data_IF_469054702607
#
_entry.id   IF_469054702607
#
_cell.length_a   1.000
_cell.length_b   1.000
_cell.length_c   1.000
_cell.angle_alpha   90.00
_cell.angle_beta   90.00
_cell.angle_gamma   90.00
#
_symmetry.space_group_name_H-M   'P 1'
#
loop_
_entity.id
_entity.type
_entity.pdbx_description
1 polymer ?
#
# COMPACT_ATOMS: atom_id res chain seq x y z
N UNK A 1 -17.48 -24.43 1.80
CA UNK A 1 -18.69 -23.65 1.38
C UNK A 1 -18.86 -22.53 1.59
N UNK A 2 -18.92 -21.57 -0.21
CA UNK A 2 -19.52 -20.27 0.27
C UNK A 2 -20.86 -20.24 0.78
N UNK A 3 -20.65 -19.55 2.28
CA UNK A 3 -22.18 -19.00 2.95
C UNK A 3 -22.38 -18.00 2.32
N UNK A 4 -23.35 -17.36 1.59
CA UNK A 4 -23.85 -16.35 1.42
C UNK A 4 -24.36 -15.53 2.61
N UNK A 5 -24.19 -14.63 3.35
CA UNK A 5 -25.18 -13.98 4.09
C UNK A 5 -25.95 -14.02 4.39
N UNK A 6 -27.24 -14.62 4.44
CA UNK A 6 -28.54 -15.00 4.12
C UNK A 6 -29.09 -13.44 4.15
N UNK A 7 -30.11 -12.94 2.85
CA UNK A 7 -30.72 -11.99 2.52
C UNK A 7 -29.97 -10.80 2.45
N UNK A 8 -29.94 -9.92 1.19
CA UNK A 8 -30.10 -8.81 0.49
C UNK A 8 -29.15 -7.94 1.08
N UNK A 9 -28.24 -7.56 1.77
CA UNK A 9 -27.45 -6.67 3.03
C UNK A 9 -26.08 -6.88 3.14
N UNK A 10 -25.59 -8.05 3.26
CA UNK A 10 -23.95 -8.30 3.24
C UNK A 10 -23.26 -8.86 2.03
N UNK A 11 -22.68 -8.26 1.11
CA UNK A 11 -21.98 -8.46 0.07
C UNK A 11 -20.61 -9.03 0.45
N UNK A 12 -20.09 -9.53 1.72
CA UNK A 12 -19.30 -10.69 2.09
C UNK A 12 -19.26 -11.76 2.02
N UNK A 13 -18.84 -12.97 1.01
CA UNK A 13 -18.89 -13.42 0.44
C UNK A 13 -17.37 -14.71 1.97
N UNK A 14 -17.98 -15.53 2.65
CA UNK A 14 -17.12 -15.82 4.08
C UNK A 14 -17.08 -16.88 3.30
N UNK A 15 -15.29 -17.53 2.81
CA UNK A 15 -14.96 -19.25 2.93
C UNK A 15 -14.64 -19.24 4.01
N UNK A 16 -14.60 -20.21 4.26
CA UNK A 16 -14.65 -21.23 5.55
C UNK A 16 -13.39 -22.17 5.46
N UNK A 17 -12.46 -21.98 5.89
CA UNK A 17 -11.62 -23.26 6.11
C UNK A 17 -11.22 -23.42 7.27
N UNK A 18 -11.12 -25.02 7.35
CA UNK A 18 -11.69 -25.05 8.94
C UNK A 18 -10.22 -26.15 9.59
N UNK A 19 -9.77 -26.00 10.69
CA UNK A 19 -9.13 -26.60 11.18
C UNK A 19 -9.39 -27.40 12.71
N UNK A 20 -10.34 -28.08 12.33
CA UNK A 20 -11.21 -28.63 13.98
C UNK A 20 -12.40 -28.46 14.19
N UNK A 21 -13.05 -28.46 15.14
CA UNK A 21 -14.64 -27.66 15.46
C UNK A 21 -14.87 -26.25 14.93
N UNK A 22 -16.04 -25.83 14.37
CA UNK A 22 -16.53 -24.44 14.25
C UNK A 22 -16.49 -23.68 15.32
N UNK A 23 -16.09 -22.53 15.54
CA UNK A 23 -15.68 -21.37 16.82
C UNK A 23 -17.01 -21.03 16.51
N UNK A 24 -17.78 -20.72 17.89
CA UNK A 24 -19.28 -20.49 17.43
C UNK A 24 -19.12 -18.55 17.94
N UNK A 25 -17.99 -18.00 18.16
CA UNK A 25 -17.61 -17.09 18.54
C UNK A 25 -17.48 -16.13 17.12
N UNK A 26 -17.51 -16.72 16.01
CA UNK A 26 -17.85 -16.35 14.58
C UNK A 26 -19.12 -15.73 13.96
N UNK A 27 -19.74 -16.54 14.90
CA UNK A 27 -21.50 -15.75 14.91
C UNK A 27 -21.92 -14.29 15.40
N UNK A 28 -21.05 -14.35 16.13
CA UNK A 28 -21.21 -12.69 17.38
C UNK A 28 -20.10 -12.02 16.47
N UNK A 29 -18.91 -12.26 15.80
CA UNK A 29 -18.54 -11.30 15.57
C UNK A 29 -19.06 -10.98 14.38
N UNK A 30 -19.75 -11.60 13.80
CA UNK A 30 -20.60 -11.29 12.28
C UNK A 30 -21.98 -10.36 12.69
N UNK A 31 -22.54 -10.69 13.77
CA UNK A 31 -23.62 -9.95 14.26
C UNK A 31 -23.31 -8.83 15.17
N UNK A 32 -21.66 -8.68 15.72
CA UNK A 32 -20.84 -7.17 16.20
C UNK A 32 -20.96 -6.49 14.95
N UNK A 33 -20.03 -7.08 14.23
CA UNK A 33 -19.94 -6.24 12.11
C UNK A 33 -21.53 -5.84 12.14
N UNK A 34 -22.34 -6.66 11.81
CA UNK A 34 -23.72 -6.05 11.05
C UNK A 34 -24.63 -5.39 11.89
N UNK A 35 -24.60 -4.99 13.41
CA UNK A 35 -25.12 -4.31 14.29
C UNK A 35 -24.27 -3.02 14.12
N UNK A 36 -22.76 -2.50 14.46
CA UNK A 36 -22.03 -1.56 14.77
C UNK A 36 -21.80 -0.78 13.86
N UNK A 37 -21.33 -1.22 12.46
CA UNK A 37 -20.89 -0.78 11.45
C UNK A 37 -21.92 -0.39 10.40
N UNK A 38 -23.08 -1.39 10.56
CA UNK A 38 -24.53 -1.37 9.17
C UNK A 38 -23.33 -1.71 8.09
N UNK A 39 -22.56 -2.48 7.81
CA UNK A 39 -22.18 -3.64 7.28
C UNK A 39 -23.07 -4.21 6.29
N UNK A 40 -24.03 -3.45 5.74
CA UNK A 40 -25.10 -3.91 4.44
C UNK A 40 -24.81 -4.22 3.39
N UNK A 41 -23.66 -3.70 2.82
CA UNK A 41 -23.52 -4.48 1.40
C UNK A 41 -21.01 -4.18 1.62
N UNK A 42 -20.56 -5.48 1.47
CA UNK A 42 -19.22 -5.27 1.57
C UNK A 42 -18.93 -6.26 0.19
N UNK A 43 -18.50 -5.61 -0.74
CA UNK A 43 -18.34 -6.41 -2.03
C UNK A 43 -16.76 -7.59 -1.95
N UNK A 44 -16.55 -7.80 -0.96
CA UNK A 44 -15.18 -8.32 -0.85
C UNK A 44 -15.68 -9.11 -0.36
N UNK A 45 -14.64 -10.74 -0.63
CA UNK A 45 -14.25 -11.72 -0.41
C UNK A 45 -13.48 -11.98 1.08
N UNK A 46 -13.68 -12.73 2.01
CA UNK A 46 -12.88 -12.72 3.18
C UNK A 46 -12.57 -14.05 3.03
N UNK A 47 -11.50 -14.85 3.65
CA UNK A 47 -11.45 -16.16 4.09
C UNK A 47 -11.52 -16.19 5.55
N UNK A 48 -12.33 -16.74 6.20
CA UNK A 48 -11.99 -17.37 7.63
C UNK A 48 -11.50 -18.70 7.81
N UNK A 49 -9.93 -17.91 8.16
CA UNK A 49 -9.21 -19.04 8.62
C UNK A 49 -9.11 -19.77 9.99
N UNK A 50 -9.98 -21.06 10.75
CA UNK A 50 -9.89 -20.87 11.92
C UNK A 50 -8.85 -22.18 12.09
N UNK A 51 -8.07 -21.68 13.42
CA UNK A 51 -6.43 -22.52 13.69
C UNK A 51 -6.99 -22.91 15.10
N UNK A 52 -6.73 -24.04 15.69
CA UNK A 52 -6.31 -24.03 16.92
C UNK A 52 -5.09 -23.59 17.56
N UNK A 53 -5.02 -22.81 18.46
CA UNK A 53 -3.88 -22.95 19.28
C UNK A 53 -2.62 -23.53 18.96
N UNK A 54 -2.48 -24.54 19.34
CA UNK A 54 -1.80 -25.53 19.64
C UNK A 54 -1.04 -25.79 18.13
N UNK A 55 -1.86 -25.48 16.74
CA UNK A 55 -1.19 -25.69 15.28
C UNK A 55 -0.83 -24.19 15.27
N UNK A 56 -1.01 -22.87 15.39
CA UNK A 56 -0.76 -22.53 15.51
C UNK A 56 0.37 -21.38 15.44
N UNK A 57 1.07 -22.49 17.06
CA UNK A 57 1.90 -21.78 17.41
C UNK A 57 3.50 -23.44 17.12
N UNK A 58 2.70 -24.46 16.93
CA UNK A 58 3.77 -25.52 15.98
C UNK A 58 4.12 -25.09 14.60
N UNK A 59 3.29 -24.12 14.34
CA UNK A 59 3.20 -23.84 12.49
C UNK A 59 4.40 -22.12 13.18
N UNK A 60 4.41 -21.43 13.61
CA UNK A 60 5.20 -20.57 14.31
C UNK A 60 6.39 -20.57 14.15
N UNK A 61 6.74 -21.77 14.99
CA UNK A 61 7.98 -22.24 15.35
C UNK A 61 9.02 -22.86 14.20
N UNK A 62 8.10 -23.75 13.68
CA UNK A 62 8.56 -24.65 12.01
C UNK A 62 9.16 -22.99 11.19
N UNK A 63 8.69 -22.01 11.54
CA UNK A 63 8.53 -21.79 10.49
C UNK A 63 9.98 -20.52 10.59
N UNK A 64 9.81 -20.07 12.13
CA UNK A 64 11.09 -19.26 12.92
C UNK A 64 12.42 -20.35 12.45
N UNK A 65 12.32 -21.40 12.62
CA UNK A 65 13.34 -22.56 12.59
C UNK A 65 13.87 -22.69 11.30
N UNK A 66 12.93 -22.64 10.49
CA UNK A 66 13.08 -22.53 8.86
C UNK A 66 13.84 -20.98 8.33
N UNK A 67 13.88 -19.98 9.16
CA UNK A 67 13.46 -18.93 8.74
C UNK A 67 15.58 -18.80 8.87
N UNK A 68 15.94 -19.11 10.14
CA UNK A 68 17.25 -19.26 10.78
C UNK A 68 17.99 -20.12 9.41
N UNK A 69 17.43 -21.09 8.53
CA UNK A 69 18.23 -22.15 7.65
C UNK A 69 18.81 -21.09 6.49
N UNK A 70 20.03 -21.52 6.04
CA UNK A 70 21.03 -20.54 4.97
C UNK A 70 20.19 -21.22 3.76
N UNK A 71 19.08 -22.02 3.56
CA UNK A 71 18.63 -22.63 2.50
C UNK A 71 17.43 -23.87 3.40
N UNK A 72 16.36 -23.09 3.14
CA UNK A 72 14.84 -23.62 3.89
C UNK A 72 14.49 -24.90 2.79
N UNK A 73 14.21 -25.96 3.53
CA UNK A 73 13.66 -27.19 2.61
C UNK A 73 12.36 -26.95 3.15
N UNK A 74 11.84 -27.53 1.81
CA UNK A 74 10.04 -27.53 1.60
C UNK A 74 9.45 -28.97 3.05
N UNK A 75 10.55 -29.78 3.10
CA UNK A 75 10.04 -30.62 3.89
C UNK A 75 10.47 -30.41 5.53
N UNK A 76 10.98 -29.01 5.72
CA UNK A 76 10.84 -28.52 7.08
C UNK A 76 9.44 -28.38 7.14
N UNK A 77 8.65 -28.32 6.42
CA UNK A 77 7.63 -27.50 6.53
C UNK A 77 6.53 -28.48 5.52
N UNK A 78 5.73 -29.03 5.94
CA UNK A 78 4.55 -29.83 5.42
C UNK A 78 3.39 -29.56 4.92
N UNK A 79 3.76 -27.97 4.02
CA UNK A 79 2.58 -27.68 3.24
C UNK A 79 2.05 -28.53 1.84
N UNK A 80 1.08 -29.36 2.43
CA UNK A 80 0.84 -30.11 0.78
C UNK A 80 0.37 -29.51 -0.30
N UNK A 81 1.38 -29.34 -1.38
CA UNK A 81 0.39 -29.00 -2.08
C UNK A 81 1.54 -27.37 -2.86
N UNK A 82 2.47 -26.89 -1.91
CA UNK A 82 3.23 -26.00 -2.37
C UNK A 82 4.93 -26.84 -3.02
N UNK A 83 5.18 -25.83 -4.05
CA UNK A 83 6.55 -26.27 -4.84
C UNK A 83 7.24 -25.74 -4.23
N UNK A 84 8.38 -26.11 -4.57
CA UNK A 84 9.62 -25.85 -3.82
C UNK A 84 9.90 -24.29 -4.08
N UNK A 85 10.02 -24.18 -5.42
CA UNK A 85 10.34 -22.40 -5.83
C UNK A 85 9.10 -21.55 -4.84
N UNK A 86 8.31 -21.68 -4.63
CA UNK A 86 6.36 -20.88 -3.79
C UNK A 86 7.28 -20.92 -2.79
N UNK A 87 8.11 -22.06 -1.58
CA UNK A 87 8.26 -22.30 -0.29
C UNK A 87 9.48 -21.40 -0.39
N UNK A 88 10.55 -21.33 -1.02
CA UNK A 88 11.68 -20.58 -1.67
C UNK A 88 11.36 -19.15 -1.16
N UNK A 89 10.47 -18.68 -1.80
CA UNK A 89 10.16 -17.00 -2.22
C UNK A 89 9.10 -16.70 -0.32
N UNK A 90 8.07 -17.55 -0.50
CA UNK A 90 7.55 -16.95 0.79
C UNK A 90 8.43 -17.52 1.92
N UNK A 91 9.44 -17.97 2.48
CA UNK A 91 10.61 -18.48 3.22
C UNK A 91 11.07 -16.72 3.11
N UNK A 92 11.84 -15.78 1.58
CA UNK A 92 12.63 -15.30 2.23
C UNK A 92 11.67 -14.27 1.72
N UNK A 93 10.55 -13.85 2.09
CA UNK A 93 9.83 -12.75 2.35
C UNK A 93 9.13 -13.08 4.10
N UNK A 94 9.30 -13.90 4.46
CA UNK A 94 9.09 -14.37 5.89
C UNK A 94 10.78 -13.89 6.65
N UNK A 95 12.15 -13.64 5.95
CA UNK A 95 13.20 -13.18 6.55
C UNK A 95 12.72 -11.93 6.52
N UNK A 96 12.23 -10.90 5.51
CA UNK A 96 11.83 -9.90 5.59
C UNK A 96 11.31 -9.30 6.73
N UNK A 97 9.94 -9.84 7.03
CA UNK A 97 9.04 -9.79 7.99
C UNK A 97 8.51 -10.40 8.81
N UNK A 98 9.36 -11.73 9.36
CA UNK A 98 9.51 -12.56 10.63
C UNK A 98 8.39 -13.68 9.79
N UNK A 99 8.50 -14.94 10.72
CA UNK A 99 7.85 -16.30 10.54
C UNK A 99 6.10 -15.62 10.49
N UNK A 100 5.40 -14.88 11.19
CA UNK A 100 3.85 -14.29 10.81
C UNK A 100 3.83 -14.38 9.71
N UNK A 101 4.53 -13.31 8.87
CA UNK A 101 3.92 -12.63 7.73
C UNK A 101 4.77 -13.76 6.97
N UNK A 102 5.64 -14.77 7.21
CA UNK A 102 5.68 -15.91 6.19
C UNK A 102 4.42 -16.88 6.74
N UNK A 103 4.17 -17.21 7.53
CA UNK A 103 2.47 -17.53 7.36
C UNK A 103 1.43 -16.85 6.45
N UNK A 104 1.05 -15.69 7.17
CA UNK A 104 0.35 -14.95 6.29
C UNK A 104 0.16 -15.40 4.30
N UNK A 105 1.14 -15.28 4.66
CA UNK A 105 1.97 -15.45 2.68
C UNK A 105 1.07 -17.10 2.63
N UNK A 106 1.87 -18.08 3.03
CA UNK A 106 1.73 -19.35 2.77
C UNK A 106 0.01 -19.28 3.31
N UNK A 107 -0.47 -18.80 4.05
CA UNK A 107 -2.12 -19.47 4.09
C UNK A 107 -2.83 -18.83 3.34
N UNK A 108 -2.46 -17.08 2.60
CA UNK A 108 -2.79 -16.88 1.19
C UNK A 108 -3.11 -17.14 0.17
N UNK A 109 -1.82 -18.25 -0.25
CA UNK A 109 -1.36 -19.30 -1.46
C UNK A 109 -1.83 -20.43 -1.30
N UNK A 110 -2.40 -20.99 0.06
CA UNK A 110 -3.42 -21.91 0.47
C UNK A 110 -4.50 -21.86 -0.17
N UNK A 111 -5.04 -20.94 0.73
CA UNK A 111 -6.73 -20.62 0.80
C UNK A 111 -6.89 -20.32 -0.35
N UNK A 112 -5.98 -19.71 -1.32
CA UNK A 112 -6.33 -18.93 -2.51
C UNK A 112 -7.30 -17.72 -2.48
N UNK A 113 -6.95 -17.28 -1.49
CA UNK A 113 -7.49 -15.47 -0.76
C UNK A 113 -6.61 -14.43 -0.73
N UNK A 114 -6.87 -13.57 -1.48
CA UNK A 114 -5.97 -12.57 -0.77
C UNK A 114 -6.22 -11.77 0.49
N UNK A 115 -7.64 -11.59 0.91
CA UNK A 115 -7.97 -10.93 2.50
C UNK A 115 -8.10 -12.67 2.91
N UNK A 116 -7.45 -12.36 3.95
CA UNK A 116 -7.82 -13.54 5.50
C UNK A 116 -7.91 -13.22 6.65
N UNK A 117 -8.84 -13.47 7.61
CA UNK A 117 -8.98 -13.32 8.85
C UNK A 117 -8.49 -14.58 9.17
N UNK A 118 -7.23 -14.86 10.08
CA UNK A 118 -7.02 -15.56 10.71
C UNK A 118 -7.53 -16.19 12.32
N UNK A 119 -8.24 -16.59 12.39
CA UNK A 119 -8.87 -16.83 14.11
C UNK A 119 -8.27 -17.64 14.20
N UNK A 120 -7.26 -17.60 15.57
CA UNK A 120 -7.18 -18.64 16.67
C UNK A 120 -7.88 -18.75 17.92
N UNK A 121 -7.99 -19.66 17.80
CA UNK A 121 -9.21 -20.38 18.76
C UNK A 121 -9.47 -21.55 18.99
N UNK A 122 -10.04 -21.75 20.35
CA UNK A 122 -11.02 -23.62 20.48
C UNK A 122 -12.14 -22.91 20.98
N UNK A 123 -12.33 -23.33 22.15
CA UNK A 123 -13.54 -23.03 22.40
C UNK A 123 -14.05 -21.47 22.49
N UNK A 124 -13.04 -20.12 22.35
CA UNK A 124 -13.17 -18.99 22.67
C UNK A 124 -12.03 -18.66 22.06
N UNK A 125 -12.35 -17.48 21.10
CA UNK A 125 -10.97 -16.52 20.75
C UNK A 125 -9.96 -16.33 21.24
N UNK A 126 -8.66 -16.71 20.80
CA UNK A 126 -7.73 -16.06 21.57
C UNK A 126 -6.99 -14.49 20.73
N UNK A 127 -6.71 -14.66 19.24
CA UNK A 127 -6.52 -14.03 18.62
C UNK A 127 -7.07 -13.68 17.17
N UNK A 128 -6.94 -12.80 16.86
CA UNK A 128 -7.44 -12.52 15.19
C UNK A 128 -5.98 -12.19 14.47
N UNK A 129 -5.99 -12.10 13.24
CA UNK A 129 -4.84 -12.20 12.50
C UNK A 129 -5.69 -11.15 10.93
N UNK A 130 -5.38 -9.87 11.08
CA UNK A 130 -6.04 -10.26 9.85
C UNK A 130 -4.80 -9.38 8.58
N UNK A 131 -5.00 -10.16 7.92
CA UNK A 131 -4.19 -9.69 6.27
C UNK A 131 -4.80 -9.48 5.39
N UNK A 132 -4.07 -8.85 4.41
CA UNK A 132 -4.49 -8.72 2.62
C UNK A 132 -3.13 -8.53 1.79
N UNK A 133 -3.70 -8.24 0.46
CA UNK A 133 -2.18 -7.94 -0.43
C UNK A 133 -0.97 -6.99 0.12
N UNK A 134 -1.67 -5.67 1.22
CA UNK A 134 -0.60 -4.91 1.43
C UNK A 134 0.29 -5.11 2.82
N UNK A 135 -0.20 -5.99 3.44
CA UNK A 135 0.54 -6.32 4.36
C UNK A 135 -0.16 -7.40 5.74
N UNK A 136 0.59 -7.48 6.86
CA UNK A 136 -0.18 -7.92 7.90
C UNK A 136 -0.54 -7.02 8.41
N UNK A 137 -1.75 -6.42 9.39
CA UNK A 137 -2.50 -6.13 9.93
C UNK A 137 -2.13 -6.72 11.23
N UNK A 138 -2.34 -5.61 12.76
CA UNK A 138 -1.69 -5.63 13.84
C UNK A 138 -2.77 -6.70 14.42
N UNK A 139 -2.38 -7.83 15.35
CA UNK A 139 -3.09 -8.82 15.79
C UNK A 139 -4.38 -8.17 16.10
N UNK A 140 -5.64 -8.92 17.06
CA UNK A 140 -6.29 -8.00 18.02
C UNK A 140 -6.24 -9.32 18.81
N UNK A 141 -6.00 -9.08 20.07
CA UNK A 141 -6.00 -10.26 21.55
C UNK A 141 -7.21 -9.97 22.22
N UNK A 142 -7.98 -11.44 22.15
CA UNK A 142 -9.44 -11.34 23.49
C UNK A 142 -9.02 -11.61 24.67
N UNK A 143 -9.18 -10.46 24.93
CA UNK A 143 -8.88 -9.46 26.97
C UNK A 143 -10.37 -9.78 27.30
N UNK A 144 -11.17 -9.01 26.65
CA UNK A 144 -12.26 -8.43 26.41
C UNK A 144 -13.59 -8.75 25.38
N UNK A 145 -14.20 -9.81 25.70
CA UNK A 145 -14.68 -10.81 24.23
C UNK A 145 -15.80 -9.04 23.51
N UNK A 146 -16.28 -8.33 24.72
CA UNK A 146 -17.24 -7.22 23.76
C UNK A 146 -16.24 -6.33 23.28
N UNK A 147 -14.85 -6.06 23.39
CA UNK A 147 -14.18 -5.06 22.83
C UNK A 147 -13.56 -5.90 21.93
N UNK A 148 -13.18 -7.28 21.98
CA UNK A 148 -13.06 -7.89 20.83
C UNK A 148 -13.06 -7.77 20.04
N UNK A 149 -14.84 -8.09 19.90
CA UNK A 149 -15.51 -8.00 18.95
C UNK A 149 -15.90 -6.98 18.14
N UNK A 150 -15.74 -6.22 18.96
CA UNK A 150 -15.93 -4.67 17.82
C UNK A 150 -14.64 -4.25 18.02
N UNK A 151 -13.50 -4.50 17.90
CA UNK A 151 -12.20 -4.06 17.19
C UNK A 151 -12.40 -5.03 16.18
N UNK A 152 -12.45 -6.30 15.90
CA UNK A 152 -12.18 -7.17 14.88
C UNK A 152 -13.31 -6.47 13.47
N UNK A 153 -14.91 -6.53 14.25
CA UNK A 153 -15.77 -5.78 13.68
C UNK A 153 -15.55 -4.37 12.65
N UNK A 154 -14.51 -3.69 13.83
CA UNK A 154 -14.27 -2.64 13.36
C UNK A 154 -12.96 -2.66 11.95
N UNK A 155 -11.95 -3.44 12.51
CA UNK A 155 -11.15 -3.97 11.53
C UNK A 155 -11.81 -4.57 10.02
N UNK A 156 -12.59 -5.68 10.13
CA UNK A 156 -13.63 -6.14 9.14
C UNK A 156 -13.97 -4.69 8.05
N UNK A 157 -14.54 -3.93 8.96
CA UNK A 157 -15.43 -2.65 7.86
C UNK A 157 -14.08 -1.65 7.56
N UNK A 158 -12.93 -1.70 8.14
CA UNK A 158 -11.65 -0.84 8.09
C UNK A 158 -11.35 -1.69 6.54
N UNK A 159 -11.38 -3.36 6.38
CA UNK A 159 -10.75 -3.82 5.32
C UNK A 159 -11.63 -3.39 4.45
N UNK A 160 -12.60 -3.50 4.86
CA UNK A 160 -14.02 -3.86 3.80
C UNK A 160 -14.20 -2.49 2.83
N UNK A 161 -13.69 -1.15 4.07
CA UNK A 161 -13.83 -0.12 3.23
C UNK A 161 -12.11 0.20 2.08
N UNK A 162 -11.37 -0.50 2.33
CA UNK A 162 -9.85 -0.17 1.43
C UNK A 162 -10.46 -0.91 0.04
N UNK A 163 -11.94 -1.40 0.09
CA UNK A 163 -12.22 -2.20 -1.50
C UNK A 163 -13.29 -1.62 -2.21
N UNK A 164 -13.76 -0.43 -1.58
CA UNK A 164 -14.31 0.29 -2.36
C UNK A 164 -13.86 0.77 -3.57
N UNK A 165 -14.25 0.55 -4.49
CA UNK A 165 -14.02 0.38 -6.20
C UNK A 165 -13.69 1.63 -6.66
N UNK A 166 -12.18 1.92 -6.29
CA UNK A 166 -12.17 3.25 -7.02
C UNK A 166 -12.63 4.07 -8.38
N UNK A 167 -13.50 4.41 -8.21
CA UNK A 167 -14.40 5.14 -9.42
C UNK A 167 -13.83 6.25 -9.92
N UNK A 168 -12.59 5.97 -10.84
CA UNK A 168 -12.14 7.05 -11.47
C UNK A 168 -13.10 7.51 -12.71
N UNK A 169 -13.36 8.82 -13.09
CA UNK A 169 -14.30 9.21 -14.01
C UNK A 169 -13.61 9.96 -14.92
N UNK A 170 -13.64 9.86 -16.23
CA UNK A 170 -12.88 10.00 -16.96
C UNK A 170 -13.67 11.68 -17.83
N UNK A 171 -13.06 12.73 -17.99
CA UNK A 171 -13.60 13.91 -18.03
C UNK A 171 -13.33 14.40 -19.37
N UNK A 172 -14.33 15.38 -20.02
CA UNK A 172 -13.71 15.77 -21.12
C UNK A 172 -13.82 16.82 -21.46
N UNK A 173 -13.23 18.09 -22.18
CA UNK A 173 -12.68 17.55 -23.45
C UNK A 173 -11.41 16.76 -23.15
N UNK A 174 -10.71 15.51 -23.94
CA UNK A 174 -9.50 15.27 -24.23
C UNK A 174 -8.57 16.05 -24.04
N UNK A 175 -7.21 15.93 -23.74
CA UNK A 175 -6.07 16.72 -23.68
C UNK A 175 -5.43 15.99 -25.41
N UNK A 176 -5.50 17.00 -25.98
CA UNK A 176 -4.54 17.16 -27.49
C UNK A 176 -3.40 16.32 -27.60
N UNK A 177 -3.48 15.64 -28.60
CA UNK A 177 -2.03 14.45 -28.55
C UNK A 177 -1.07 15.83 -28.89
N UNK A 178 -1.13 16.36 -29.33
CA UNK A 178 -0.36 17.43 -29.73
C UNK A 178 0.51 18.25 -28.47
N UNK A 179 -0.22 18.48 -27.52
CA UNK A 179 -0.12 19.27 -26.01
C UNK A 179 0.49 18.42 -25.16
N UNK A 180 0.07 16.89 -25.21
CA UNK A 180 0.65 15.84 -24.44
C UNK A 180 2.43 15.73 -25.25
N UNK A 181 2.58 15.36 -26.22
CA UNK A 181 3.71 15.18 -26.95
C UNK A 181 4.73 16.45 -26.21
N UNK A 182 4.39 17.50 -26.18
CA UNK A 182 5.17 19.11 -25.44
C UNK A 182 5.64 19.02 -24.48
N UNK A 183 4.57 18.17 -23.91
CA UNK A 183 5.01 18.08 -22.29
C UNK A 183 6.32 17.35 -22.00
N UNK A 184 6.89 18.03 -20.75
CA UNK A 184 8.25 17.36 -20.29
C UNK A 184 8.50 16.38 -19.28
N UNK A 185 6.97 16.21 -18.30
CA UNK A 185 7.28 14.85 -17.54
C UNK A 185 7.11 14.34 -17.74
N UNK A 186 6.21 13.28 -18.95
CA UNK A 186 5.93 12.23 -18.92
C UNK A 186 6.47 11.44 -19.50
N UNK A 187 7.79 12.04 -20.56
CA UNK A 187 9.64 11.85 -20.52
C UNK A 187 10.69 11.78 -18.94
N UNK A 188 10.42 12.48 -18.26
CA UNK A 188 11.33 12.70 -16.80
C UNK A 188 10.75 11.52 -15.96
N UNK A 189 9.22 11.48 -16.20
CA UNK A 189 8.72 9.93 -15.62
C UNK A 189 9.23 8.31 -15.90
N UNK A 190 9.41 8.98 -17.21
CA UNK A 190 9.79 6.93 -17.93
C UNK A 190 11.61 7.55 -17.21
N UNK A 191 12.30 8.33 -17.18
CA UNK A 191 13.74 8.00 -16.90
C UNK A 191 13.26 7.96 -15.12
N UNK A 192 12.80 8.32 -14.28
CA UNK A 192 12.42 8.38 -12.82
C UNK A 192 11.84 6.99 -12.76
N UNK A 193 11.00 6.14 -13.63
CA UNK A 193 10.96 4.82 -13.31
C UNK A 193 12.15 3.97 -13.35
N UNK A 194 12.94 4.13 -13.91
CA UNK A 194 14.24 2.95 -14.03
C UNK A 194 15.08 2.87 -12.71
N UNK A 195 14.85 4.70 -12.19
CA UNK A 195 16.12 4.81 -11.19
C UNK A 195 15.20 4.52 -10.17
N UNK A 196 14.01 4.58 -9.84
CA UNK A 196 13.39 4.17 -8.57
C UNK A 196 13.28 2.60 -8.62
N UNK A 197 12.91 2.11 -10.19
CA UNK A 197 13.01 0.36 -9.82
C UNK A 197 14.23 0.27 -9.72
N UNK A 198 15.71 0.61 -9.92
CA UNK A 198 16.31 0.26 -9.48
C UNK A 198 17.33 0.01 -8.16
N UNK A 199 16.20 1.12 -7.13
CA UNK A 199 16.48 1.45 -6.01
C UNK A 199 15.60 0.50 -5.20
N UNK A 200 14.55 -0.54 -5.65
CA UNK A 200 13.90 -0.97 -4.87
C UNK A 200 12.34 -0.94 -4.71
N UNK A 201 11.94 0.33 -5.51
CA UNK A 201 10.94 1.11 -5.06
C UNK A 201 9.55 0.01 -5.11
N UNK A 202 9.88 -0.42 -6.73
CA UNK A 202 8.46 -1.18 -6.91
C UNK A 202 8.60 -2.24 -6.70
N UNK A 203 9.62 -3.35 -5.92
CA UNK A 203 9.83 -4.48 -5.44
C UNK A 203 8.23 -5.37 -4.75
N UNK A 204 7.92 -6.31 -5.33
CA UNK A 204 6.78 -6.77 -5.12
C UNK A 204 6.44 -7.47 -3.64
N UNK A 205 5.40 -6.87 -2.92
CA UNK A 205 5.43 -7.36 -1.49
C UNK A 205 4.55 -8.83 -1.36
N UNK A 206 4.47 -9.28 -2.43
CA UNK A 206 4.30 -10.36 -2.30
C UNK A 206 4.70 -11.08 -4.18
N UNK A 207 5.39 -11.79 -4.10
CA UNK A 207 6.08 -12.29 -5.69
C UNK A 207 4.59 -13.16 -6.27
N UNK A 208 4.37 -12.31 -7.60
CA UNK A 208 3.06 -13.12 -8.24
C UNK A 208 3.32 -14.58 -9.03
N UNK A 209 4.38 -15.00 -8.80
CA UNK A 209 5.16 -16.15 -9.31
C UNK A 209 4.62 -17.10 -8.04
N UNK A 210 4.88 -16.41 -6.92
CA UNK A 210 4.32 -17.43 -5.61
C UNK A 210 2.87 -17.63 -5.55
N UNK A 211 2.31 -16.81 -5.89
CA UNK A 211 0.46 -16.56 -5.83
C UNK A 211 0.33 -17.51 -7.16
N UNK A 212 0.80 -17.93 -8.12
CA UNK A 212 0.49 -18.45 -9.17
C UNK A 212 1.60 -20.14 -9.02
N UNK A 213 2.44 -19.96 -8.25
CA UNK A 213 2.53 -21.02 -8.12
C UNK A 213 1.35 -22.31 -7.81
N UNK A 214 0.63 -21.90 -6.41
CA UNK A 214 -0.96 -22.40 -6.50
C UNK A 214 -1.97 -22.41 -7.55
N UNK A 215 -2.47 -23.54 -8.41
CA UNK A 215 -2.74 -23.50 -9.39
C UNK A 215 -4.09 -22.63 -9.87
N UNK A 216 -4.29 -21.83 -8.39
CA UNK A 216 -5.72 -20.98 -8.99
C UNK A 216 -5.96 -19.78 -8.14
N UNK A 217 -5.01 -19.61 -8.20
CA UNK A 217 -4.52 -18.10 -7.87
C UNK A 217 -4.54 -17.58 -9.13
N UNK A 218 -5.72 -17.16 -10.25
CA UNK A 218 -5.61 -16.86 -11.63
C UNK A 218 -4.35 -15.93 -11.92
N UNK A 219 -4.20 -15.78 -12.99
CA UNK A 219 -3.72 -15.00 -13.83
C UNK A 219 -4.84 -13.53 -13.93
N UNK A 220 -5.84 -13.51 -13.08
CA UNK A 220 -6.65 -11.89 -12.78
C UNK A 220 -6.35 -11.73 -11.59
N UNK A 221 -5.25 -11.93 -10.77
CA UNK A 221 -4.73 -11.28 -9.64
C UNK A 221 -3.32 -10.75 -10.15
N UNK A 222 -2.74 -11.76 -10.97
CA UNK A 222 -1.53 -11.09 -11.62
C UNK A 222 -1.63 -10.05 -12.51
N UNK A 223 -2.47 -9.87 -12.88
CA UNK A 223 -3.32 -8.96 -14.15
C UNK A 223 -3.64 -7.26 -13.67
N UNK A 224 -4.28 -7.36 -12.08
CA UNK A 224 -4.53 -6.82 -11.77
C UNK A 224 -3.87 -6.04 -10.70
N UNK A 225 -2.46 -6.74 -9.93
CA UNK A 225 -2.03 -6.45 -9.25
C UNK A 225 -0.47 -5.36 -9.70
N UNK A 226 -0.41 -4.31 -9.14
CA UNK A 226 0.32 -3.48 -9.36
C UNK A 226 1.02 -2.55 -8.11
N UNK A 227 2.56 -2.72 -8.42
CA UNK A 227 3.34 -2.35 -6.76
C UNK A 227 3.46 -0.95 -7.15
N UNK A 228 3.34 -0.17 -5.74
CA UNK A 228 3.79 1.43 -5.66
C UNK A 228 2.83 2.14 -6.76
N UNK A 229 3.45 3.77 -7.10
CA UNK A 229 2.92 4.10 -7.60
C UNK A 229 4.00 5.63 -7.43
N UNK A 230 3.61 6.63 -8.78
CA UNK A 230 4.72 7.75 -8.76
C UNK A 230 3.64 8.94 -9.96
N UNK A 231 4.18 9.73 -9.00
CA UNK A 231 3.26 10.71 -9.88
C UNK A 231 3.94 12.42 -9.58
N UNK A 232 3.51 13.20 -10.93
CA UNK A 232 4.71 14.25 -10.77
C UNK A 232 3.50 15.16 -11.51
N UNK A 233 3.84 16.84 -10.95
CA UNK A 233 3.15 17.75 -11.65
C UNK A 233 3.41 18.34 -12.73
N UNK A 234 2.92 18.98 -13.97
CA UNK A 234 3.07 19.19 -14.64
C UNK A 234 2.71 20.55 -15.12
N UNK A 235 3.68 21.31 -14.91
CA UNK A 235 2.92 23.13 -15.13
C UNK A 235 2.14 23.56 -16.37
N UNK A 236 2.88 23.04 -17.42
CA UNK A 236 2.79 23.41 -18.65
C UNK A 236 0.51 22.90 -18.82
N UNK A 237 0.28 21.52 -18.21
CA UNK A 237 -0.73 21.29 -18.61
C UNK A 237 -1.35 21.15 -17.70
N UNK A 238 -1.21 21.80 -16.41
CA UNK A 238 -1.67 22.16 -14.95
C UNK A 238 -2.33 21.28 -14.59
N UNK A 239 -1.63 19.99 -14.54
CA UNK A 239 -2.30 18.50 -14.35
C UNK A 239 -0.68 17.37 -13.13
N UNK A 240 -1.68 16.57 -12.62
CA UNK A 240 -0.94 15.96 -12.06
C UNK A 240 -0.31 14.81 -13.10
N UNK A 241 0.51 14.31 -13.71
CA UNK A 241 0.96 12.89 -14.60
C UNK A 241 1.09 11.97 -13.30
N UNK A 242 0.54 11.03 -13.70
CA UNK A 242 0.64 9.73 -12.79
C UNK A 242 0.44 8.06 -13.53
N UNK A 243 1.17 7.47 -13.11
CA UNK A 243 0.97 5.85 -13.50
C UNK A 243 -0.24 5.23 -13.56
N UNK A 244 -0.69 4.83 -14.60
CA UNK A 244 -1.62 3.81 -14.42
C UNK A 244 -1.39 2.62 -13.53
N UNK A 245 -2.90 2.13 -13.23
CA UNK A 245 -2.66 0.51 -12.96
C UNK A 245 -2.61 -0.04 -13.82
N UNK A 246 -1.68 -1.46 -13.06
CA UNK A 246 -1.39 -2.45 -13.72
C UNK A 246 -0.17 -1.58 -14.86
N UNK A 247 0.72 -0.76 -14.67
CA UNK A 247 1.56 -0.08 -15.47
C UNK A 247 2.57 -0.96 -15.57
N UNK A 248 2.63 -1.45 -16.76
CA UNK A 248 4.44 -2.37 -17.32
C UNK A 248 4.08 -3.90 -16.80
N UNK A 249 3.01 -4.22 -16.11
CA UNK A 249 2.74 -5.23 -15.24
C UNK A 249 3.68 -4.82 -14.15
N UNK A 250 3.46 -5.76 -12.86
CA UNK A 250 3.77 -5.52 -11.29
C UNK A 250 4.96 -5.51 -11.37
N UNK A 251 5.74 -6.04 -12.07
CA UNK A 251 7.22 -6.52 -12.41
C UNK A 251 8.34 -5.98 -12.62
N UNK A 252 7.06 -4.85 -13.60
CA UNK A 252 7.87 -4.22 -14.55
C UNK A 252 7.81 -2.70 -14.96
N UNK A 253 7.44 -1.84 -13.42
CA UNK A 253 7.15 -0.98 -13.34
C UNK A 253 8.20 0.35 -13.31
N UNK A 254 9.31 -0.18 -13.53
CA UNK A 254 10.77 0.31 -14.42
C UNK A 254 10.94 0.62 -15.56
N UNK A 255 10.05 0.06 -16.53
CA UNK A 255 9.97 0.17 -17.80
C UNK A 255 8.65 0.50 -18.59
N UNK A 256 7.95 1.68 -17.50
CA UNK A 256 6.84 2.28 -18.08
C UNK A 256 7.12 3.21 -19.52
N UNK A 257 5.89 3.06 -20.19
CA UNK A 257 5.99 3.67 -21.58
C UNK A 257 5.26 4.89 -21.34
N UNK A 258 4.75 5.42 -22.63
CA UNK A 258 3.62 6.63 -23.16
C UNK A 258 2.21 6.44 -22.39
N UNK A 259 1.70 5.28 -22.73
CA UNK A 259 0.56 4.24 -22.30
C UNK A 259 0.34 3.89 -21.23
N UNK A 260 1.74 3.95 -20.15
CA UNK A 260 1.16 3.99 -18.78
C UNK A 260 1.50 4.59 -17.86
N UNK A 261 0.57 6.14 -18.38
CA UNK A 261 0.74 7.23 -17.74
C UNK A 261 -0.78 7.58 -17.94
N UNK A 262 -1.30 8.50 -17.18
CA UNK A 262 -2.72 9.21 -17.04
C UNK A 262 -2.63 10.73 -16.01
N UNK A 263 -3.37 11.42 -17.08
CA UNK A 263 -2.95 12.86 -16.44
C UNK A 263 -5.06 13.41 -15.32
N UNK A 264 -4.33 13.58 -14.67
CA UNK A 264 -5.28 13.90 -13.52
C UNK A 264 -5.23 15.14 -13.29
N UNK A 265 -6.50 15.56 -13.08
CA UNK A 265 -7.13 16.75 -12.74
C UNK A 265 -8.17 17.49 -11.93
N UNK A 266 -8.22 16.23 -10.55
CA UNK A 266 -9.01 16.43 -9.85
C UNK A 266 -8.98 15.18 -9.17
N UNK A 267 -10.26 15.25 -8.13
CA UNK A 267 -10.95 14.05 -7.29
C UNK A 267 -12.53 13.99 -7.50
N UNK A 268 -12.90 12.94 -8.00
CA UNK A 268 -14.20 12.63 -8.25
C UNK A 268 -14.73 13.55 -6.36
N UNK A 269 -15.97 13.33 -6.76
CA UNK A 269 -16.94 14.46 -6.12
C UNK A 269 -16.96 13.02 -4.20
N UNK A 270 -16.95 11.85 -5.10
CA UNK A 270 -17.11 10.88 -4.24
C UNK A 270 -15.93 10.72 -3.38
N UNK A 271 -14.68 11.34 -3.37
CA UNK A 271 -13.48 11.29 -2.88
C UNK A 271 -12.97 9.77 -3.65
N UNK A 272 -13.78 9.12 -4.05
CA UNK A 272 -13.21 7.21 -4.41
C UNK A 272 -12.69 7.32 -5.19
N UNK A 273 -12.34 8.26 -6.02
CA UNK A 273 -11.38 8.12 -7.61
C UNK A 273 -11.10 9.95 -7.62
N UNK A 274 -9.95 9.01 -9.01
CA UNK A 274 -9.50 10.56 -9.53
C UNK A 274 -10.30 10.90 -11.01
N UNK A 275 -9.96 12.36 -11.20
CA UNK A 275 -11.05 12.90 -11.95
C UNK A 275 -10.18 12.90 -13.34
N UNK A 276 -9.98 11.70 -14.44
CA UNK A 276 -8.60 11.46 -15.05
C UNK A 276 -9.11 12.22 -16.98
N UNK A 277 -8.50 13.27 -17.57
CA UNK A 277 -8.46 13.61 -18.56
C UNK A 277 -7.89 12.93 -19.58
N UNK A 278 -8.47 12.48 -20.43
CA UNK A 278 -8.03 11.52 -21.51
C UNK A 278 -7.54 12.06 -22.48
N UNK A 279 -6.37 11.07 -23.03
CA UNK A 279 -5.45 12.32 -23.72
C UNK A 279 -5.33 11.52 -25.57
N UNK A 280 -5.72 12.33 -26.72
CA UNK A 280 -6.34 12.01 -27.86
C UNK A 280 -5.99 10.78 -28.92
N UNK A 281 -6.57 10.12 -28.73
CA UNK A 281 -5.80 8.65 -29.44
C UNK A 281 -5.08 7.81 -28.39
N UNK A 282 -5.01 8.47 -27.47
CA UNK A 282 -4.65 6.87 -26.09
C UNK A 282 -6.05 6.33 -25.74
N UNK A 283 -5.24 4.81 -25.28
CA UNK A 283 -6.72 4.25 -24.75
C UNK A 283 -6.83 5.17 -23.26
N UNK A 284 -8.17 4.98 -22.87
CA UNK A 284 -8.68 5.13 -21.69
C UNK A 284 -8.26 4.32 -20.26
N UNK A 285 -6.97 4.63 -20.42
CA UNK A 285 -6.51 3.29 -18.96
C UNK A 285 -6.86 4.23 -17.89
N UNK A 286 -7.18 3.63 -16.49
CA UNK A 286 -7.48 4.63 -15.30
C UNK A 286 -5.87 4.45 -14.26
N UNK A 287 -5.63 5.45 -13.81
CA UNK A 287 -4.71 5.44 -13.05
C UNK A 287 -4.98 4.06 -12.01
N UNK A 288 -3.27 4.33 -11.28
CA UNK A 288 -3.25 3.63 -10.10
C UNK A 288 -4.05 4.05 -9.29
N UNK A 289 -4.96 3.14 -8.14
CA UNK A 289 -5.69 3.19 -7.13
C UNK A 289 -5.22 4.27 -6.49
N UNK A 290 -3.98 4.47 -6.23
CA UNK A 290 -3.50 5.64 -4.94
C UNK A 290 -3.29 6.97 -5.51
N UNK A 291 -4.00 7.20 -6.78
CA UNK A 291 -3.97 8.34 -7.53
C UNK A 291 -4.51 9.49 -7.45
N UNK A 292 -5.45 9.40 -6.35
CA UNK A 292 -6.73 9.81 -5.26
C UNK A 292 -5.42 10.59 -4.43
N UNK A 293 -4.73 9.76 -3.94
CA UNK A 293 -4.56 10.39 -2.52
C UNK A 293 -3.09 11.06 -3.24
N UNK A 294 -2.57 10.86 -4.30
CA UNK A 294 -1.43 11.17 -4.85
C UNK A 294 -1.68 12.73 -5.45
N UNK A 295 -3.12 12.81 -5.66
CA UNK A 295 -3.48 14.43 -5.76
C UNK A 295 -4.20 15.39 -4.69
N UNK A 296 -5.12 14.73 -4.07
CA UNK A 296 -6.02 15.42 -3.14
C UNK A 296 -4.77 15.61 -1.74
N UNK A 297 -3.46 14.84 -1.33
CA UNK A 297 -2.63 15.59 -0.82
C UNK A 297 -2.50 17.07 -0.89
N UNK A 298 -2.08 17.39 -2.03
CA UNK A 298 -2.23 18.86 -2.32
C UNK A 298 -3.14 19.91 -1.72
N UNK A 299 -4.16 19.86 -1.54
CA UNK A 299 -5.38 20.55 -1.38
C UNK A 299 -4.91 21.34 0.01
N UNK A 300 -4.40 21.07 1.40
CA UNK A 300 -4.33 21.63 2.43
C UNK A 300 -3.00 22.28 2.56
N UNK A 301 -1.72 22.02 1.25
CA UNK A 301 -0.69 22.96 0.84
C UNK A 301 -0.73 23.81 -0.17
N UNK A 302 0.30 24.95 0.53
CA UNK A 302 0.59 26.54 -0.19
C UNK A 302 1.19 26.08 -2.01
N UNK A 303 0.59 26.83 -2.61
CA UNK A 303 0.78 27.14 -4.14
C UNK A 303 2.10 27.95 -4.09
N UNK A 304 2.84 27.57 -5.38
CA UNK A 304 4.37 28.47 -5.61
C UNK A 304 3.98 29.19 -7.33
N UNK A 305 4.60 30.41 -7.83
CA UNK A 305 4.18 30.31 -8.61
C UNK A 305 6.07 29.87 -9.51
N UNK A 306 5.60 29.25 -10.06
CA UNK A 306 6.81 28.79 -11.15
C UNK A 306 6.77 29.90 -12.90
N UNK A 307 7.76 30.26 -13.35
CA UNK A 307 7.92 30.98 -14.82
C UNK A 307 8.53 29.82 -15.36
N UNK A 308 7.59 29.16 -16.29
CA UNK A 308 8.13 28.29 -17.26
C UNK A 308 8.82 29.04 -18.87
N UNK A 309 9.52 28.20 -19.81
CA UNK A 309 10.05 28.14 -20.70
C UNK A 309 9.54 29.32 -21.68
N UNK A 310 9.70 30.46 -22.05
CA UNK A 310 8.89 31.48 -22.50
C UNK A 310 7.96 32.57 -21.50
N UNK A 311 8.63 32.36 -20.74
CA UNK A 311 8.11 33.25 -19.66
C UNK A 311 6.85 33.95 -18.79
N UNK A 312 5.79 32.53 -19.27
CA UNK A 312 4.52 32.68 -18.82
C UNK A 312 4.77 32.07 -16.89
N UNK A 313 3.87 32.58 -16.01
CA UNK A 313 3.80 32.02 -15.42
C UNK A 313 2.71 31.08 -14.68
N UNK A 314 3.19 29.88 -14.19
CA UNK A 314 2.19 28.97 -13.88
C UNK A 314 2.08 28.84 -12.12
N UNK A 315 0.70 29.10 -11.49
CA UNK A 315 0.50 28.61 -10.17
C UNK A 315 0.52 27.02 -10.06
N UNK A 316 1.62 26.81 -9.10
CA UNK A 316 1.03 24.88 -9.15
C UNK A 316 1.29 24.55 -7.97
N UNK A 317 0.70 23.65 -7.02
CA UNK A 317 1.31 23.05 -5.70
C UNK A 317 2.67 23.20 -5.17
N UNK A 318 2.90 23.02 -4.25
CA UNK A 318 4.60 23.36 -3.57
C UNK A 318 5.05 21.65 -4.03
N UNK A 319 4.70 20.97 -3.83
CA UNK A 319 4.97 19.62 -4.00
C UNK A 319 5.08 19.02 -5.35
N UNK A 320 5.99 18.55 -6.16
CA UNK A 320 5.88 18.67 -7.70
C UNK A 320 6.11 17.12 -7.68
N UNK A 321 6.74 16.24 -7.14
CA UNK A 321 7.14 14.82 -7.23
C UNK A 321 6.71 14.07 -6.24
N UNK A 322 5.89 12.97 -6.34
CA UNK A 322 5.02 11.99 -5.08
C UNK A 322 5.30 10.66 -5.71
N UNK A 323 6.15 9.52 -4.81
CA UNK A 323 6.16 8.40 -5.02
C UNK A 323 5.48 7.21 -3.78
N UNK A 324 4.75 6.50 -3.90
CA UNK A 324 4.44 5.57 -2.98
C UNK A 324 4.79 4.56 -3.81
N UNK A 325 5.88 3.69 -2.78
CA UNK A 325 6.79 2.51 -2.70
C UNK A 325 6.92 1.12 -1.41
N UNK A 326 6.85 0.62 -1.68
CA UNK A 326 7.09 -0.73 -0.82
C UNK A 326 8.29 -1.14 -0.35
N UNK A 327 8.84 0.22 0.54
CA UNK A 327 10.76 0.38 1.09
C UNK A 327 9.98 1.02 2.22
N UNK A 328 10.77 0.93 3.63
CA UNK A 328 10.86 1.63 4.46
C UNK A 328 11.90 2.57 4.73
N UNK A 329 11.79 3.40 5.41
CA UNK A 329 13.26 4.16 5.53
C UNK A 329 13.36 3.96 7.31
N UNK A 330 15.38 3.52 6.86
CA UNK A 330 15.95 3.30 8.33
C UNK A 330 16.48 4.44 8.77
N UNK A 331 16.94 5.33 8.01
CA UNK A 331 17.32 6.56 8.47
C UNK A 331 17.07 7.99 8.17
N UNK A 332 17.23 9.21 8.11
CA UNK A 332 17.51 10.38 7.42
C UNK A 332 18.13 11.28 8.18
N UNK A 333 18.31 12.18 7.40
CA UNK A 333 19.04 13.05 7.60
C UNK A 333 18.09 14.58 7.77
N UNK A 334 17.52 15.29 9.72
CA UNK A 334 16.53 16.10 9.95
C UNK A 334 16.81 17.50 8.51
N UNK A 335 18.29 18.03 8.16
CA UNK A 335 18.42 18.64 7.76
C UNK A 335 17.74 18.64 5.78
N UNK A 336 17.29 17.76 5.85
CA UNK A 336 17.51 17.76 4.58
C UNK A 336 16.01 17.18 3.88
N UNK A 337 15.71 16.02 5.06
CA UNK A 337 14.51 15.36 4.89
C UNK A 337 13.66 15.77 6.05
N UNK A 338 12.11 15.61 6.30
CA UNK A 338 11.44 16.11 7.10
C UNK A 338 10.69 14.05 7.11
N UNK A 339 10.60 13.36 8.38
CA UNK A 339 9.40 12.64 8.48
C UNK A 339 8.35 13.47 9.26
N UNK A 340 7.38 12.58 8.69
CA UNK A 340 5.61 13.25 9.08
C UNK A 340 4.82 11.83 9.52
N UNK A 341 4.89 11.78 10.58
CA UNK A 341 3.78 10.85 11.32
C UNK A 341 2.21 10.76 10.66
N UNK A 342 2.03 9.30 10.60
CA UNK A 342 0.52 9.63 10.37
C UNK A 342 -0.27 9.44 12.12
N UNK A 343 -1.26 10.32 12.05
CA UNK A 343 -2.19 10.02 12.91
C UNK A 343 -2.02 8.64 14.15
N UNK A 344 -1.99 8.76 15.30
CA UNK A 344 -2.26 7.58 15.98
C UNK A 344 -3.65 5.98 15.78
N UNK A 345 -4.58 6.92 15.07
CA UNK A 345 -5.58 6.41 15.31
C UNK A 345 -5.39 4.90 13.40
N UNK A 346 -4.39 5.81 12.84
CA UNK A 346 -4.21 4.83 11.28
C UNK A 346 -3.39 3.56 12.02
N UNK A 347 -1.88 3.74 12.94
CA UNK A 347 -1.37 2.96 13.25
C UNK A 347 -2.38 1.79 14.00
N UNK A 348 -3.46 1.98 14.67
CA UNK A 348 -4.02 1.43 15.75
C UNK A 348 -4.84 0.75 14.37
N UNK A 349 -5.91 0.96 13.31
CA UNK A 349 -6.15 0.80 12.51
C UNK A 349 -5.77 0.98 11.17
N UNK A 350 -5.01 0.60 10.24
CA UNK A 350 -4.25 0.93 9.21
C UNK A 350 -5.34 0.25 8.17
N UNK A 351 -5.02 1.20 6.63
CA UNK A 351 -6.63 0.96 5.95
C UNK A 351 -5.55 0.79 4.91
N UNK A 352 -5.73 -0.10 4.23
CA UNK A 352 -5.35 -0.69 2.45
C UNK A 352 -5.36 0.70 1.59
N UNK A 353 -3.85 -0.08 0.67
CA UNK A 353 -4.10 1.38 -0.61
C UNK A 353 -5.31 1.38 -1.18
N UNK A 354 -5.45 2.71 -2.19
CA UNK A 354 -6.26 2.93 -3.00
C UNK A 354 -7.46 3.50 -2.21
N UNK A 355 -7.92 3.91 -0.75
CA UNK A 355 -9.05 4.16 -0.01
C UNK A 355 -9.28 5.99 0.11
N UNK A 356 -10.35 6.12 -0.06
CA UNK A 356 -10.32 7.44 0.83
C UNK A 356 -10.16 7.58 2.04
N UNK A 357 -10.06 6.71 3.11
CA UNK A 357 -9.56 6.95 4.36
C UNK A 357 -8.30 7.41 4.10
N UNK A 358 -7.59 6.41 3.31
CA UNK A 358 -5.94 6.12 3.45
C UNK A 358 -5.55 7.69 2.67
N UNK A 359 -6.08 8.23 1.66
CA UNK A 359 -6.00 9.37 0.88
C UNK A 359 -6.35 10.63 1.91
N UNK A 360 -7.11 10.48 2.84
CA UNK A 360 -7.31 11.25 3.60
C UNK A 360 -6.22 11.27 5.01
N UNK A 361 -5.94 10.42 5.48
CA UNK A 361 -5.07 10.17 6.22
C UNK A 361 -3.48 10.46 6.17
N UNK A 362 -2.86 10.35 4.99
CA UNK A 362 -2.01 10.69 4.16
C UNK A 362 -1.69 12.42 3.94
N UNK A 363 -2.94 13.11 3.15
CA UNK A 363 -3.23 14.21 3.01
C UNK A 363 -3.33 15.16 4.15
N UNK A 364 -3.95 14.63 5.44
CA UNK A 364 -3.54 15.34 6.91
C UNK A 364 -2.22 15.21 7.18
N UNK A 365 -1.39 14.07 7.05
CA UNK A 365 -0.34 14.18 7.83
C UNK A 365 0.80 15.42 7.16
N UNK A 366 0.64 14.76 5.58
CA UNK A 366 1.54 16.27 5.24
C UNK A 366 1.17 17.47 5.19
N UNK A 367 -0.16 17.87 5.69
CA UNK A 367 -0.94 19.29 5.73
C UNK A 367 -0.25 20.00 7.56
N UNK A 368 0.72 18.97 8.05
CA UNK A 368 1.59 18.93 9.13
C UNK A 368 3.09 19.52 8.96
N UNK A 369 3.54 19.42 7.20
CA UNK A 369 5.04 19.13 7.26
C UNK A 369 5.09 20.63 7.24
N UNK A 370 6.00 20.81 8.08
CA UNK A 370 6.93 22.52 8.12
C UNK A 370 7.51 22.44 6.67
N UNK A 371 8.47 21.96 6.24
CA UNK A 371 9.16 21.85 5.04
C UNK A 371 8.11 22.22 3.97
N UNK A 372 6.18 21.62 3.86
CA UNK A 372 5.85 21.49 2.70
C UNK A 372 4.50 23.00 3.07
N UNK A 373 4.47 23.56 4.14
CA UNK A 373 3.65 24.52 4.64
C UNK A 373 4.46 25.67 4.57
N UNK A 374 6.24 25.84 4.91
CA UNK A 374 6.75 26.98 4.42
C UNK A 374 7.49 27.00 2.86
N UNK A 375 7.23 27.57 1.74
CA UNK A 375 8.02 26.87 0.58
C UNK A 375 9.42 27.35 0.62
N UNK A 376 10.11 28.76 1.94
CA UNK A 376 11.45 28.67 2.20
C UNK A 376 11.76 27.82 2.85
N UNK A 377 11.34 27.08 3.46
CA UNK A 377 12.38 25.96 4.09
C UNK A 377 13.13 24.99 3.00
N UNK A 378 14.54 24.91 3.52
CA UNK A 378 15.79 24.32 2.62
C UNK A 378 15.45 22.89 2.20
N UNK A 379 14.68 21.90 3.66
CA UNK A 379 14.09 20.85 2.97
C UNK A 379 13.00 20.68 1.66
N UNK A 380 13.92 19.80 1.01
CA UNK A 380 13.03 19.67 -0.12
C UNK A 380 12.10 18.47 -0.38
N UNK A 381 12.72 17.27 0.19
CA UNK A 381 11.72 15.95 0.69
C UNK A 381 11.13 15.86 2.33
N UNK A 382 9.78 15.20 2.03
CA UNK A 382 9.14 14.31 3.11
C UNK A 382 8.67 13.28 2.57
N UNK A 383 8.36 12.67 4.06
CA UNK A 383 8.08 11.29 3.62
C UNK A 383 7.17 10.98 4.90
N UNK A 384 6.38 9.78 4.57
CA UNK A 384 5.57 9.08 5.89
C UNK A 384 5.51 7.84 5.58
N UNK A 385 5.41 6.98 6.57
CA UNK A 385 5.62 5.31 6.81
C UNK A 385 3.94 4.79 7.06
N UNK A 386 3.68 4.09 6.05
CA UNK A 386 2.23 3.24 6.11
C UNK A 386 2.92 1.82 6.49
N UNK A 387 2.36 1.83 7.64
CA UNK A 387 2.81 -0.04 8.36
C UNK A 387 2.00 -0.77 7.62
N UNK A 388 3.04 -1.83 7.76
CA UNK A 388 3.17 -2.90 6.70
C UNK A 388 2.69 -2.67 5.27
N UNK A 389 2.94 -1.54 5.02
CA UNK A 389 2.68 -1.15 3.47
C UNK A 389 3.72 -0.67 2.69
N UNK A 390 4.29 0.57 2.87
CA UNK A 390 5.17 1.32 2.76
C UNK A 390 5.85 2.71 2.79
N UNK A 391 6.00 3.15 2.44
CA UNK A 391 6.44 4.65 2.41
C UNK A 391 5.88 5.58 1.07
N UNK A 392 5.30 6.95 1.28
CA UNK A 392 5.06 7.66 1.06
C UNK A 392 5.93 8.46 0.91
N UNK A 393 6.71 9.30 -0.27
CA UNK A 393 7.91 10.45 -0.27
C UNK A 393 7.32 11.53 -1.01
N UNK A 394 7.25 12.54 -0.73
CA UNK A 394 7.30 13.47 -1.87
C UNK A 394 8.78 14.85 -1.65
N UNK A 395 8.78 15.34 -2.98
CA UNK A 395 9.70 16.65 -3.25
C UNK A 395 8.78 17.53 -3.76
N UNK A 396 9.89 18.76 -2.93
CA UNK A 396 9.53 20.34 -3.68
C UNK A 396 9.97 20.56 -5.12
N UNK A 397 8.86 21.19 -5.62
CA UNK A 397 9.83 22.53 -6.77
C UNK A 397 11.48 22.44 -6.18
N UNK A 398 12.62 22.16 -7.04
CA UNK A 398 13.90 22.69 -7.26
C UNK A 398 14.57 23.38 -8.13
N UNK A 399 14.67 24.55 -8.32
CA UNK A 399 15.52 24.97 -9.60
C UNK A 399 16.25 23.79 -10.29
N UNK A 400 16.01 23.95 -11.35
CA UNK A 400 17.34 22.69 -12.18
C UNK A 400 17.39 21.24 -12.17
N UNK A 401 16.51 20.82 -11.50
CA UNK A 401 16.28 19.65 -11.41
C UNK A 401 14.71 19.04 -12.45
N UNK A 402 14.79 17.20 -12.24
CA UNK A 402 14.14 16.96 -12.73
C UNK A 402 13.21 16.15 -11.87
N UNK A 403 12.03 15.90 -12.33
CA UNK A 403 11.31 14.94 -11.58
C UNK A 403 11.95 13.53 -10.59
N UNK A 404 11.37 13.94 -9.28
CA UNK A 404 12.55 12.63 -8.69
C UNK A 404 14.03 12.55 -8.30
N UNK A 405 14.47 13.64 -9.32
CA UNK A 405 16.32 13.78 -9.19
C UNK A 405 16.84 14.13 -7.74
N UNK A 406 15.54 14.99 -6.50
CA UNK A 406 16.34 15.07 -5.83
C UNK A 406 16.26 13.80 -4.53
N UNK A 407 14.81 12.88 -4.75
CA UNK A 407 15.07 11.69 -3.90
C UNK A 407 15.61 10.90 -4.48
N UNK A 408 16.44 10.63 -5.43
CA UNK A 408 17.69 9.83 -5.75
C UNK A 408 19.24 10.35 -5.01
N UNK A 409 19.51 11.84 -5.49
CA UNK A 409 20.56 12.63 -4.79
C UNK A 409 20.53 12.22 -3.57
N UNK A 410 19.62 12.61 -2.58
CA UNK A 410 19.59 12.64 -1.79
C UNK A 410 19.86 10.72 -0.98
N UNK A 411 19.37 9.87 -1.45
CA UNK A 411 19.53 8.54 -1.39
C UNK A 411 21.17 8.18 -1.60
N UNK A 412 21.65 9.04 -2.45
CA UNK A 412 23.43 8.69 -2.72
C UNK A 412 24.36 9.72 -1.90
N UNK A 413 23.73 10.49 -1.74
CA UNK A 413 24.50 11.74 -0.50
C UNK A 413 24.10 10.74 0.91
N UNK A 414 23.49 9.62 1.18
CA UNK A 414 23.31 9.08 2.52
C UNK A 414 22.09 10.62 3.44
N UNK A 415 21.38 11.23 2.88
CA UNK A 415 20.58 11.92 3.57
C UNK A 415 18.81 11.05 3.77
N UNK A 416 19.04 10.00 3.05
CA UNK A 416 17.75 9.04 3.00
C UNK A 416 18.29 7.77 2.89
N UNK A 417 17.90 6.97 3.48
CA UNK A 417 18.37 5.47 4.13
C UNK A 417 17.03 4.67 4.02
N UNK A 418 16.83 4.50 2.58
CA UNK A 418 15.51 3.11 2.31
C UNK A 418 15.88 1.70 2.49
N UNK A 419 15.40 1.09 3.04
CA UNK A 419 15.47 -0.55 3.34
C UNK A 419 14.05 -1.03 2.80
N UNK A 420 14.10 -2.72 2.95
CA UNK A 420 13.24 -3.70 2.48
C UNK A 420 12.22 -3.74 3.29
N UNK A 421 12.85 -3.45 4.95
CA UNK A 421 12.13 -4.07 6.17
C UNK A 421 11.34 -2.66 6.31
N UNK A 422 9.92 -2.81 6.21
CA UNK A 422 8.51 -2.12 6.06
C UNK A 422 8.11 -2.39 7.85
N UNK A 423 7.99 -1.12 8.43
CA UNK A 423 7.56 -1.25 9.99
C UNK A 423 5.89 -1.71 10.03
N UNK A 424 5.43 -2.17 11.44
CA UNK A 424 4.66 -2.80 11.31
C UNK A 424 3.23 -2.36 11.93
N UNK A 425 4.26 -0.93 12.77
CA UNK A 425 3.41 -0.35 13.64
C UNK A 425 4.16 1.12 13.78
N UNK A 426 3.33 1.84 14.50
CA UNK A 426 3.73 3.08 14.98
C UNK A 426 5.27 3.12 15.06
N UNK A 427 5.63 4.09 14.06
CA UNK A 427 7.12 4.78 13.63
C UNK A 427 7.25 5.84 14.70
N UNK A 428 8.94 5.18 14.79
CA UNK A 428 9.60 6.29 15.91
C UNK A 428 10.91 6.96 15.30
N UNK A 429 11.59 8.08 15.26
CA UNK A 429 12.81 7.78 15.14
C UNK A 429 13.65 8.79 16.05
N UNK A 430 15.01 8.21 16.16
CA UNK A 430 15.84 8.45 17.61
C UNK A 430 17.25 9.10 16.77
N UNK A 431 17.88 10.40 17.62
CA UNK A 431 18.75 10.73 16.90
C UNK A 431 19.88 9.88 17.15
N UNK A 432 20.88 9.41 16.21
CA UNK A 432 22.20 8.99 16.42
C UNK A 432 23.05 9.39 14.94
N UNK A 433 24.54 9.77 15.34
CA UNK A 433 25.32 9.84 14.73
C UNK A 433 24.94 10.78 13.44
N UNK A 434 24.34 11.84 13.98
CA UNK A 434 23.84 13.10 13.01
C UNK A 434 22.55 13.00 11.99
N UNK A 435 21.93 11.29 12.24
CA UNK A 435 20.99 11.26 11.40
C UNK A 435 19.69 10.45 12.60
N UNK A 436 18.62 10.87 12.19
CA UNK A 436 17.37 10.06 12.78
C UNK A 436 17.41 8.78 12.50
N UNK A 437 16.80 7.94 13.01
CA UNK A 437 17.49 6.26 12.73
C UNK A 437 15.68 5.56 13.28
N UNK A 438 15.75 4.67 12.55
CA UNK A 438 14.19 4.36 13.28
C UNK A 438 14.76 3.28 14.48
N UNK A 439 13.92 3.66 15.68
CA UNK A 439 13.92 3.17 16.77
C UNK A 439 13.76 1.51 16.59
N UNK A 440 14.56 0.18 17.00
CA UNK A 440 14.25 -1.02 16.67
C UNK A 440 12.88 -1.64 17.50
N UNK A 441 11.84 -1.16 16.69
CA UNK A 441 10.46 -1.51 17.38
C UNK A 441 10.98 -3.13 18.12
N UNK A 442 10.86 -3.40 19.20
CA UNK A 442 10.52 -4.53 19.63
C UNK A 442 9.59 -5.66 19.20
N UNK A 443 9.85 -7.06 18.91
CA UNK A 443 9.01 -7.79 18.29
C UNK A 443 7.44 -8.34 18.86
#
# INVERSE_FOLDING_TARGET
>A
RVQSAPDDEMDILLTTLRYGEPLNWRRALLFTARRRFGLSRLPHLYTLLEMPPTIFRTMLTHLAAALEKPSPDPADWAFPGLREEAWRVLVEQGRRGGPILALERIVQAQSKCIRVLLLVGEDRPEAVYPFDLVGAHPRVEAQDLSAFYEDIALRMATIASTFEVTEHEFVDPPLLRAEWLRATVPAAMQRAARELGQRGFFTPLIQVADLTAVPAVSDAIASQYSEGCFSSWDPALDALVATVTGSARPVRKDQIGEGDLALIVGVAPSGRGALVRPIEGAPRTPPSSEAVEMFWMDEPLPRISLTLAGGAVSCVPVVRSKLHGHRGVSAYDPRHVEFVPLERAYYDYPVSCGTRAQAEAIREAFSRAACLQNPQDDRPVAFTILPGHGVVLVEKWVPGKEPFQILWEYMDAGYLHVSSRIPQGMVRYEPAGGLMRLEAMGD
#
